data_IF_640776562460
#
_entry.id   IF_640776562460
#
_cell.length_a   1.000
_cell.length_b   1.000
_cell.length_c   1.000
_cell.angle_alpha   90.00
_cell.angle_beta   90.00
_cell.angle_gamma   90.00
#
_symmetry.space_group_name_H-M   'P 1'
#
loop_
_entity.id
_entity.type
_entity.pdbx_description
1 polymer ?
#
# COMPACT_ATOMS: atom_id res chain seq x y z
N UNK A 1 -0.02 14.85 -12.84
CA UNK A 1 0.82 14.88 -11.64
C UNK A 1 2.17 13.57 -11.72
N UNK A 2 3.38 13.66 -11.02
CA UNK A 2 3.78 12.60 -11.94
C UNK A 2 4.51 12.21 -10.47
N UNK A 3 4.10 10.72 -9.96
CA UNK A 3 4.76 10.24 -8.27
C UNK A 3 6.01 9.12 -8.72
N UNK A 4 6.66 9.18 -9.78
CA UNK A 4 8.01 8.04 -10.54
C UNK A 4 8.74 8.14 -9.19
N UNK A 5 8.64 6.54 -8.43
CA UNK A 5 9.72 6.94 -7.01
C UNK A 5 9.37 7.17 -6.04
N UNK A 6 7.96 7.88 -5.84
CA UNK A 6 7.38 7.81 -5.00
C UNK A 6 7.14 6.78 -3.94
N UNK A 7 6.99 5.96 -3.09
CA UNK A 7 6.23 5.61 -2.08
C UNK A 7 5.52 5.97 -1.19
N UNK A 8 3.87 5.40 -1.65
CA UNK A 8 2.96 5.68 -0.60
C UNK A 8 2.43 4.84 0.40
N UNK A 9 2.04 5.10 1.46
CA UNK A 9 1.56 4.16 2.33
C UNK A 9 -0.34 4.71 2.39
N UNK A 10 -0.97 3.39 2.17
CA UNK A 10 -2.03 3.54 2.26
C UNK A 10 -3.15 2.97 3.62
N UNK A 11 -3.36 4.02 4.52
CA UNK A 11 -4.36 3.18 5.44
C UNK A 11 -5.56 2.35 4.88
N UNK A 12 -5.70 1.20 5.60
CA UNK A 12 -7.06 1.06 4.74
C UNK A 12 -7.32 1.04 3.28
N UNK A 13 -6.07 0.39 2.70
CA UNK A 13 -6.40 0.50 1.39
C UNK A 13 -6.94 -0.77 0.76
N UNK A 14 -7.25 -1.72 1.39
CA UNK A 14 -7.78 -2.52 1.36
C UNK A 14 -9.57 -2.31 1.25
N UNK A 15 -9.95 -0.97 1.72
CA UNK A 15 -11.59 -0.82 1.24
C UNK A 15 -11.41 -0.71 0.28
N UNK A 16 -13.11 -0.13 0.10
CA UNK A 16 -13.44 0.69 -1.00
C UNK A 16 -12.83 2.23 -1.92
N UNK A 17 -12.70 2.91 -0.78
CA UNK A 17 -12.21 4.15 -0.78
C UNK A 17 -10.34 4.30 -0.62
N UNK A 18 -10.27 3.07 -0.15
CA UNK A 18 -8.08 2.92 0.01
C UNK A 18 -8.24 2.37 -1.17
N UNK A 19 -9.02 1.64 -2.03
CA UNK A 19 -8.62 1.03 -3.08
C UNK A 19 -8.59 1.73 -4.31
N UNK A 20 -9.35 2.84 -4.53
CA UNK A 20 -9.31 3.72 -5.38
C UNK A 20 -8.30 4.86 -5.25
N UNK A 21 -7.83 5.05 -4.03
CA UNK A 21 -6.60 6.14 -4.26
C UNK A 21 -5.40 5.24 -4.41
N UNK A 22 -5.24 4.12 -3.96
CA UNK A 22 -3.88 2.91 -4.52
C UNK A 22 -4.17 3.04 -5.95
N UNK A 23 -5.02 2.97 -6.61
CA UNK A 23 -4.98 3.12 -7.56
C UNK A 23 -4.48 4.27 -8.45
N UNK A 24 -4.99 5.50 -7.87
CA UNK A 24 -5.07 6.41 -8.27
C UNK A 24 -3.28 6.84 -8.38
N UNK A 25 -2.37 6.91 -7.03
CA UNK A 25 -1.17 6.69 -7.03
C UNK A 25 -0.75 5.95 -7.92
N UNK A 26 -0.65 4.80 -7.84
CA UNK A 26 -0.05 3.61 -9.02
C UNK A 26 -0.16 4.23 -10.62
N UNK A 27 -1.40 4.93 -10.90
CA UNK A 27 -1.58 5.40 -12.34
C UNK A 27 -0.68 6.67 -12.42
N UNK A 28 0.21 7.36 -10.99
CA UNK A 28 1.11 8.31 -11.40
C UNK A 28 1.93 8.00 -11.25
N UNK A 29 2.55 6.80 -11.19
CA UNK A 29 3.99 5.64 -10.99
C UNK A 29 4.47 5.50 -9.34
N UNK A 30 3.43 5.78 -8.70
CA UNK A 30 4.05 5.36 -6.94
C UNK A 30 3.88 4.16 -6.59
N UNK A 31 4.70 3.47 -6.08
CA UNK A 31 4.79 2.23 -5.63
C UNK A 31 3.93 2.66 -4.08
N UNK A 32 3.23 1.40 -3.80
CA UNK A 32 1.99 1.82 -2.88
C UNK A 32 2.42 0.70 -1.87
N UNK A 33 2.28 0.98 -0.63
CA UNK A 33 1.84 -0.05 0.86
C UNK A 33 0.71 0.10 0.95
N UNK A 34 -0.14 -1.49 0.78
CA UNK A 34 -1.29 -1.53 1.63
C UNK A 34 -1.91 -1.78 2.44
N UNK A 35 -2.02 -0.88 3.61
CA UNK A 35 -2.03 -1.94 4.91
C UNK A 35 -2.90 -1.79 5.07
N UNK A 36 -3.77 -2.87 6.15
CA UNK A 36 -4.60 -3.43 6.39
C UNK A 36 -4.87 -3.80 7.71
N UNK A 37 -5.82 -4.11 8.71
CA UNK A 37 -5.79 -4.30 9.98
C UNK A 37 -6.47 -5.37 9.79
N UNK A 38 -7.72 -5.88 8.73
CA UNK A 38 -8.08 -7.09 8.66
C UNK A 38 -7.97 -7.47 7.62
N UNK A 39 -8.47 -8.77 6.86
CA UNK A 39 -8.94 -8.81 5.52
C UNK A 39 -7.55 -9.40 4.64
N UNK A 40 -6.56 -9.96 4.99
CA UNK A 40 -5.54 -9.89 4.37
C UNK A 40 -5.81 -10.63 2.97
N UNK A 41 -6.71 -10.98 2.68
CA UNK A 41 -6.25 -11.76 1.47
C UNK A 41 -7.51 -10.75 0.34
N UNK A 42 -7.80 -9.93 1.18
CA UNK A 42 -8.48 -8.59 -0.03
C UNK A 42 -7.26 -7.64 -0.11
N UNK A 43 -6.35 -7.30 0.78
CA UNK A 43 -5.52 -6.90 0.37
C UNK A 43 -4.46 -7.21 -0.28
N UNK A 44 -4.36 -8.21 -0.67
CA UNK A 44 -3.05 -9.18 -1.31
C UNK A 44 -3.67 -8.89 -2.50
N UNK A 45 -5.17 -8.82 -2.76
CA UNK A 45 -5.96 -9.14 -3.65
C UNK A 45 -5.62 -7.52 -4.92
N UNK A 46 -5.73 -6.70 -4.06
CA UNK A 46 -5.60 -5.27 -4.76
C UNK A 46 -4.03 -5.57 -4.42
N UNK A 47 -3.10 -5.47 -3.84
CA UNK A 47 -1.78 -5.55 -4.57
C UNK A 47 -1.43 -6.40 -5.87
N UNK A 48 -1.97 -7.53 -6.03
CA UNK A 48 -2.18 -7.85 -7.31
C UNK A 48 -2.57 -7.56 -8.85
N UNK A 49 -3.62 -6.64 -8.50
CA UNK A 49 -4.33 -5.83 -9.15
C UNK A 49 -3.60 -4.71 -9.65
N UNK A 50 -3.28 -3.81 -8.68
CA UNK A 50 -1.59 -2.87 -9.07
C UNK A 50 -0.43 -3.34 -9.61
N UNK A 51 0.06 -3.86 -9.09
CA UNK A 51 1.21 -4.63 -9.73
C UNK A 51 0.67 -5.23 -11.44
N UNK A 52 -0.39 -5.40 -11.56
CA UNK A 52 -0.64 -6.29 -13.23
C UNK A 52 -0.86 -4.79 -13.53
N UNK A 53 -1.55 -4.18 -13.19
CA UNK A 53 -2.78 -3.04 -14.14
C UNK A 53 -1.12 -1.82 -14.46
N UNK A 54 -0.33 -1.60 -13.42
CA UNK A 54 0.72 -0.82 -13.14
C UNK A 54 1.85 -1.31 -13.29
N UNK A 55 3.05 -0.84 -13.69
CA UNK A 55 4.39 -1.25 -13.69
C UNK A 55 5.07 -0.31 -12.38
N UNK A 56 4.48 -0.69 -11.56
CA UNK A 56 4.93 -0.35 -10.20
C UNK A 56 5.42 -1.36 -8.84
N UNK A 57 5.80 -1.37 -7.80
CA UNK A 57 5.66 -2.12 -6.51
C UNK A 57 4.79 -1.90 -5.80
N UNK A 58 4.16 -2.91 -5.03
CA UNK A 58 3.33 -2.59 -4.26
C UNK A 58 3.81 -3.96 -3.29
N UNK A 59 3.22 -3.77 -1.82
CA UNK A 59 2.96 -4.67 -1.05
C UNK A 59 2.13 -4.69 -0.19
N UNK A 60 1.54 -5.76 0.60
CA UNK A 60 0.32 -5.26 1.79
C UNK A 60 1.29 -5.64 3.14
N UNK A 61 0.48 -4.85 3.67
CA UNK A 61 1.24 -5.25 5.27
C UNK A 61 0.25 -4.97 6.49
N UNK A 62 0.14 -5.67 7.52
CA UNK A 62 -0.78 -5.78 8.42
C UNK A 62 -0.40 -4.63 9.44
N UNK A 63 -0.97 -4.03 10.25
CA UNK A 63 -0.91 -2.66 10.57
C UNK A 63 -2.00 -2.57 11.79
N UNK A 64 -1.58 -2.38 12.51
CA UNK A 64 -2.76 -1.61 13.84
C UNK A 64 -2.17 -0.33 14.09
N UNK A 65 -2.70 0.49 13.84
CA UNK A 65 -2.33 2.18 13.90
C UNK A 65 -2.56 2.65 15.06
N UNK A 66 -2.94 1.87 15.76
CA UNK A 66 -3.25 2.49 17.33
C UNK A 66 -2.32 2.23 17.97
N UNK A 67 -1.00 1.29 17.47
CA UNK A 67 -0.15 1.08 18.02
C UNK A 67 1.26 1.57 17.41
N UNK A 68 2.03 2.38 18.06
CA UNK A 68 3.23 2.90 17.42
C UNK A 68 4.32 2.85 17.19
N UNK A 69 4.66 1.53 17.69
CA UNK A 69 5.55 0.36 18.13
C UNK A 69 5.52 0.05 16.27
N UNK A 70 4.32 -0.45 16.45
CA UNK A 70 4.53 -1.07 14.93
C UNK A 70 3.99 -0.39 13.83
N UNK A 71 3.63 1.12 13.99
CA UNK A 71 3.78 1.86 12.92
C UNK A 71 5.48 2.11 12.73
N UNK A 72 5.89 2.49 13.33
CA UNK A 72 7.26 2.69 13.73
C UNK A 72 8.07 1.26 12.43
N UNK A 73 7.66 0.09 13.14
CA UNK A 73 8.15 -1.13 12.42
C UNK A 73 8.06 -1.31 10.95
N UNK A 74 6.43 -0.92 10.91
CA UNK A 74 5.80 -0.80 9.46
C UNK A 74 6.32 0.00 8.38
N UNK A 75 6.82 1.01 9.50
CA UNK A 75 7.67 2.30 7.70
C UNK A 75 9.11 1.79 7.89
N UNK A 76 10.02 1.27 8.93
CA UNK A 76 10.91 0.03 8.41
C UNK A 76 11.20 -0.74 7.44
N UNK A 77 10.16 -1.88 7.33
CA UNK A 77 9.81 -2.65 6.55
C UNK A 77 9.36 -2.44 5.20
N UNK A 78 8.73 -1.38 4.72
CA UNK A 78 8.14 -0.30 3.53
C UNK A 78 9.68 -0.12 2.85
N UNK A 79 10.11 0.77 3.83
CA UNK A 79 11.57 1.05 3.33
C UNK A 79 12.78 0.00 2.84
N UNK A 80 12.57 -1.39 3.27
CA UNK A 80 13.34 -2.43 2.83
C UNK A 80 12.49 -2.77 1.33
N UNK A 81 11.39 -3.02 1.19
CA UNK A 81 10.68 -3.81 0.34
C UNK A 81 10.24 -3.14 -0.96
N UNK A 82 10.38 -1.82 -0.61
CA UNK A 82 9.52 -1.21 -1.91
C UNK A 82 10.44 0.48 -1.83
#
# INVERSE_FOLDING_TARGET
MELRGAVALVTGGNGGLGQRICHALAREGAHVAVMYAKSRDQAESVVRELTTSYQINAAAFACDITDGAAVEKLVGDVSKRL
#
